data_IF_457296594593
#
_entry.id   IF_457296594593
#
_cell.length_a   1.000
_cell.length_b   1.000
_cell.length_c   1.000
_cell.angle_alpha   90.00
_cell.angle_beta   90.00
_cell.angle_gamma   90.00
#
_symmetry.space_group_name_H-M   'P 1'
#
loop_
_entity.id
_entity.type
_entity.pdbx_description
1 polymer ?
#
# COMPACT_ATOMS: atom_id res chain seq x y z
N UNK A 1 -2.06 -33.93 -12.79
CA UNK A 1 -2.85 -32.61 -12.55
C UNK A 1 -3.29 -32.62 -10.77
N UNK A 2 -1.80 -32.38 -10.43
CA UNK A 2 -2.27 -31.85 -8.70
C UNK A 2 -2.69 -30.45 -8.19
N UNK A 3 -3.97 -30.61 -7.22
CA UNK A 3 -4.28 -29.52 -7.30
C UNK A 3 -2.68 -29.05 -6.22
N UNK A 4 -1.97 -27.82 -6.46
CA UNK A 4 -1.12 -27.41 -5.47
C UNK A 4 -2.46 -26.16 -4.61
N UNK A 5 -3.32 -26.84 -3.73
CA UNK A 5 -3.46 -26.27 -2.80
C UNK A 5 -2.65 -24.90 -2.30
N UNK A 6 -2.55 -23.55 -2.06
CA UNK A 6 -2.18 -22.93 -1.04
C UNK A 6 -1.73 -22.90 -0.15
N UNK A 7 -0.31 -22.37 0.31
CA UNK A 7 0.23 -23.39 1.36
C UNK A 7 -0.04 -22.68 2.44
N UNK A 8 -0.26 -22.55 3.90
CA UNK A 8 -1.13 -21.53 4.84
C UNK A 8 0.02 -20.33 4.81
N UNK A 9 1.28 -20.03 4.20
CA UNK A 9 1.87 -19.30 4.13
C UNK A 9 1.31 -17.81 3.36
N UNK A 10 0.65 -18.40 1.94
CA UNK A 10 0.25 -17.57 0.69
C UNK A 10 -1.15 -17.50 1.36
N UNK A 11 -1.69 -18.23 1.78
CA UNK A 11 -3.17 -18.04 2.44
C UNK A 11 -2.88 -16.55 3.55
N UNK A 12 -1.87 -16.55 4.91
CA UNK A 12 -1.94 -15.53 5.17
C UNK A 12 -1.36 -14.15 4.93
N UNK A 13 -0.18 -14.46 3.62
CA UNK A 13 -0.17 -13.34 2.61
C UNK A 13 -1.12 -12.47 2.53
N UNK A 14 -1.92 -13.20 1.75
CA UNK A 14 -2.82 -12.79 1.16
C UNK A 14 -4.01 -11.97 2.32
N UNK A 15 -4.47 -13.00 2.88
CA UNK A 15 -5.19 -11.99 4.15
C UNK A 15 -4.74 -11.17 4.23
N UNK A 16 -3.67 -10.80 4.81
CA UNK A 16 -2.68 -9.69 5.33
C UNK A 16 -2.58 -8.55 4.45
N UNK A 17 -2.96 -8.78 2.89
CA UNK A 17 -2.50 -7.64 1.61
C UNK A 17 -4.11 -6.96 1.41
N UNK A 18 -5.12 -7.90 1.59
CA UNK A 18 -6.44 -8.38 1.82
C UNK A 18 -7.35 -7.17 3.14
N UNK A 19 -6.25 -7.27 4.17
CA UNK A 19 -6.60 -6.81 5.30
C UNK A 19 -6.02 -4.84 5.15
N UNK A 20 -5.09 -5.10 4.78
CA UNK A 20 -3.74 -3.97 4.77
C UNK A 20 -4.90 -3.06 3.33
N UNK A 21 -5.39 -3.60 2.34
CA UNK A 21 -5.93 -2.73 1.35
C UNK A 21 -7.17 -2.15 1.87
N UNK A 22 -8.22 -3.35 3.04
CA UNK A 22 -9.07 -2.64 3.17
C UNK A 22 -8.40 -1.55 3.98
N UNK A 23 -8.39 -1.75 5.40
CA UNK A 23 -8.03 -0.07 6.16
C UNK A 23 -7.63 0.94 5.09
N UNK A 24 -6.68 1.06 3.77
CA UNK A 24 -6.66 2.05 3.07
C UNK A 24 -7.61 2.26 2.43
N UNK A 25 -8.53 1.61 2.08
CA UNK A 25 -9.75 2.06 1.37
C UNK A 25 -10.96 1.98 2.46
N UNK A 26 -10.89 1.96 3.54
CA UNK A 26 -12.70 2.05 4.37
C UNK A 26 -12.24 2.82 5.39
N UNK A 27 -11.24 2.74 6.29
CA UNK A 27 -10.54 3.31 7.25
C UNK A 27 -9.95 4.79 7.36
N UNK A 28 -9.33 4.63 6.27
CA UNK A 28 -8.11 6.11 6.38
C UNK A 28 -9.07 7.39 5.59
N UNK A 29 -9.14 8.41 6.58
CA UNK A 29 -9.55 9.95 6.17
C UNK A 29 -8.71 10.17 5.35
N UNK A 30 -8.98 11.19 4.82
CA UNK A 30 -8.40 12.02 3.71
C UNK A 30 -6.97 12.66 3.98
N UNK A 31 -6.90 13.28 5.64
CA UNK A 31 -5.72 13.43 6.13
C UNK A 31 -4.71 12.32 6.52
N UNK A 32 -5.60 11.58 7.11
CA UNK A 32 -4.35 10.09 7.27
C UNK A 32 -4.07 9.70 5.35
N UNK A 33 -4.49 9.70 4.66
CA UNK A 33 -4.41 9.47 3.15
C UNK A 33 -2.92 10.61 2.90
N UNK A 34 -3.44 11.57 2.94
CA UNK A 34 -2.54 12.21 2.60
C UNK A 34 -1.29 12.55 3.47
N UNK A 35 -0.96 11.99 4.71
CA UNK A 35 0.55 11.44 5.56
C UNK A 35 0.43 10.21 4.78
N UNK A 36 0.02 9.33 4.45
CA UNK A 36 0.08 7.70 4.09
C UNK A 36 0.94 8.16 3.03
N UNK A 37 0.72 8.99 1.71
CA UNK A 37 1.30 9.23 0.59
C UNK A 37 2.35 10.13 0.84
N UNK A 38 2.66 11.02 1.65
CA UNK A 38 3.69 11.71 2.00
C UNK A 38 5.16 10.60 2.76
N UNK A 39 4.56 10.07 3.25
CA UNK A 39 5.42 8.53 4.23
C UNK A 39 5.88 7.77 3.17
N UNK A 40 4.90 7.49 2.74
CA UNK A 40 5.34 6.11 1.52
C UNK A 40 6.04 6.35 0.07
N UNK A 41 5.40 7.43 -0.52
CA UNK A 41 5.75 7.84 -1.71
C UNK A 41 6.33 8.91 -1.71
N UNK A 42 6.28 9.44 -0.64
CA UNK A 42 7.50 10.91 -0.88
C UNK A 42 6.20 12.35 -1.27
N UNK A 43 5.30 12.16 -1.76
CA UNK A 43 4.55 13.27 -2.43
C UNK A 43 2.50 12.55 -2.04
N UNK A 44 1.98 13.30 -3.12
CA UNK A 44 0.37 13.29 -3.19
C UNK A 44 -0.54 13.82 -3.92
N UNK A 45 -1.54 13.65 -4.62
CA UNK A 45 -2.21 14.03 -5.24
C UNK A 45 -2.78 15.55 -4.98
N UNK A 46 -2.70 15.90 -6.53
CA UNK A 46 -2.57 17.44 -6.38
C UNK A 46 -2.74 18.10 -7.79
N UNK A 47 -3.60 19.22 -8.14
CA UNK A 47 -3.93 20.09 -9.72
C UNK A 47 -2.72 19.65 -10.50
N UNK A 48 -2.81 19.63 -11.57
CA UNK A 48 -2.00 19.17 -12.69
C UNK A 48 -1.06 17.69 -12.24
N UNK A 49 -1.20 16.92 -11.20
CA UNK A 49 -0.23 15.84 -11.01
C UNK A 49 -0.13 15.19 -12.32
N UNK A 50 0.41 14.45 -13.07
CA UNK A 50 0.67 13.45 -13.93
C UNK A 50 0.81 12.20 -13.51
N UNK A 51 -0.01 10.99 -13.23
CA UNK A 51 0.80 9.49 -13.26
C UNK A 51 1.15 8.88 -14.62
N UNK A 52 2.36 8.42 -14.32
CA UNK A 52 2.82 7.88 -15.86
C UNK A 52 3.44 6.13 -15.26
N UNK A 53 3.15 5.29 -16.22
CA UNK A 53 3.56 4.22 -16.14
C UNK A 53 4.90 3.75 -15.96
N UNK A 54 5.52 2.53 -16.13
CA UNK A 54 6.78 2.13 -16.07
C UNK A 54 7.40 2.54 -17.17
N UNK A 55 6.84 2.65 -18.55
CA UNK A 55 7.46 3.28 -19.71
C UNK A 55 7.43 4.85 -19.66
N UNK A 56 7.23 5.78 -19.14
CA UNK A 56 7.27 6.75 -18.57
C UNK A 56 6.22 7.54 -19.70
N UNK A 57 4.87 6.88 -19.69
CA UNK A 57 3.75 7.64 -20.67
C UNK A 57 2.34 7.78 -19.60
N UNK A 58 2.50 8.85 -20.27
CA UNK A 58 1.30 9.86 -18.78
C UNK A 58 -0.34 8.88 -18.94
N UNK A 59 -0.63 8.67 -17.85
CA UNK A 59 -1.92 7.79 -17.51
C UNK A 59 -3.11 8.68 -17.44
N UNK A 60 -2.78 8.95 -16.10
CA UNK A 60 -3.47 9.72 -15.22
C UNK A 60 -3.25 11.49 -15.31
N UNK A 61 -4.30 12.33 -15.15
CA UNK A 61 -4.08 13.96 -14.70
C UNK A 61 -5.04 14.00 -13.56
N UNK A 62 -4.76 14.55 -12.46
CA UNK A 62 -5.68 14.98 -11.02
C UNK A 62 -5.76 16.66 -11.20
N UNK A 63 -7.47 16.41 -10.86
CA UNK A 63 -8.11 17.91 -11.22
C UNK A 63 -8.60 18.35 -9.81
N UNK A 64 -8.54 19.72 -9.57
CA UNK A 64 -9.53 19.82 -8.03
C UNK A 64 -11.28 19.76 -8.76
N UNK A 65 -11.60 19.66 -7.20
CA UNK A 65 -11.17 19.42 -5.86
C UNK A 65 -10.41 18.11 -5.55
N UNK A 66 -8.87 17.63 -5.45
CA UNK A 66 -8.54 16.03 -5.06
C UNK A 66 -9.43 15.85 -3.71
N UNK A 67 -10.57 14.64 -4.28
CA UNK A 67 -11.06 13.95 -3.88
C UNK A 67 -10.38 13.01 -3.03
N UNK A 68 -11.29 11.93 -2.22
CA UNK A 68 -10.64 10.69 -1.80
C UNK A 68 -10.30 9.44 -2.18
N UNK A 69 -10.84 9.35 -3.94
CA UNK A 69 -10.41 8.38 -4.74
C UNK A 69 -9.35 8.71 -5.05
N UNK A 70 -9.32 10.44 -5.31
CA UNK A 70 -7.85 10.57 -6.04
C UNK A 70 -6.41 9.91 -5.35
N UNK A 71 -6.79 9.70 -3.87
CA UNK A 71 -5.65 9.12 -3.33
C UNK A 71 -5.62 7.77 -3.06
N UNK A 72 -6.64 7.51 -3.10
CA UNK A 72 -6.77 6.08 -3.55
C UNK A 72 -6.08 5.37 -5.00
N UNK A 73 -6.49 6.36 -6.06
CA UNK A 73 -5.55 5.77 -7.33
C UNK A 73 -4.34 6.14 -7.49
N UNK A 74 -3.98 7.22 -6.47
CA UNK A 74 -2.64 7.19 -6.51
C UNK A 74 -1.78 6.67 -5.33
N UNK A 75 -2.20 5.81 -4.74
CA UNK A 75 -2.08 4.83 -4.22
C UNK A 75 -1.66 3.50 -4.47
N UNK A 76 -2.89 3.29 -5.24
CA UNK A 76 -2.95 2.25 -5.84
C UNK A 76 -2.23 1.91 -8.07
N UNK A 77 -1.94 3.39 -8.00
CA UNK A 77 -0.56 3.32 -8.99
C UNK A 77 0.61 2.97 -8.87
N UNK A 78 1.27 3.44 -7.44
CA UNK A 78 2.35 3.33 -7.19
C UNK A 78 2.70 2.11 -6.38
N UNK A 79 1.80 1.09 -5.72
CA UNK A 79 1.40 -0.09 -5.61
C UNK A 79 1.91 -0.80 -6.82
N UNK A 80 1.01 -0.38 -7.60
CA UNK A 80 1.48 -1.42 -9.29
C UNK A 80 2.58 -1.04 -9.71
N UNK A 81 3.26 0.08 -9.87
CA UNK A 81 4.81 -0.11 -9.77
C UNK A 81 5.81 -0.12 -8.94
N UNK A 82 5.49 -1.24 -7.98
CA UNK A 82 6.06 -1.80 -6.72
C UNK A 82 6.81 -0.72 -6.49
N UNK A 83 6.67 1.13 -6.16
CA UNK A 83 7.57 1.87 -5.78
C UNK A 83 7.02 2.19 -4.41
N UNK A 84 5.62 1.74 -3.66
CA UNK A 84 5.94 1.47 -2.55
C UNK A 84 6.63 0.09 -1.81
N UNK A 85 7.39 0.94 -0.93
CA UNK A 85 7.74 -0.03 -0.01
C UNK A 85 6.73 -0.41 1.45
N UNK A 86 6.17 -2.01 1.40
CA UNK A 86 5.51 -2.82 1.72
C UNK A 86 5.96 -2.16 3.75
N UNK A 87 7.18 -2.14 3.78
CA UNK A 87 7.67 -1.69 5.35
C UNK A 87 7.21 -0.51 5.86
N UNK A 88 7.50 0.42 4.90
CA UNK A 88 7.10 1.62 5.07
C UNK A 88 5.37 2.14 5.38
N UNK A 89 4.93 1.12 4.33
CA UNK A 89 3.36 1.23 4.74
C UNK A 89 3.43 0.79 5.98
N UNK A 90 3.87 -0.63 6.24
CA UNK A 90 3.19 -1.21 7.70
C UNK A 90 3.44 -0.48 9.03
N UNK A 91 4.78 -0.03 8.88
CA UNK A 91 5.49 0.55 9.71
C UNK A 91 4.58 2.24 10.33
N UNK A 92 3.50 2.86 8.84
CA UNK A 92 2.49 3.65 8.85
C UNK A 92 1.64 2.91 9.32
N UNK A 93 1.02 2.09 9.45
CA UNK A 93 -0.42 1.78 9.79
C UNK A 93 -0.09 1.30 11.28
N UNK A 94 1.07 0.48 11.76
CA UNK A 94 1.50 0.47 13.10
C UNK A 94 1.38 1.69 13.98
N UNK A 95 2.20 2.78 13.89
CA UNK A 95 1.94 4.26 13.80
C UNK A 95 0.54 4.64 14.42
N UNK A 96 0.26 4.45 13.83
CA UNK A 96 -1.35 4.72 13.39
C UNK A 96 -2.30 4.07 14.28
N UNK A 97 -2.15 3.08 14.79
CA UNK A 97 -2.90 2.15 15.44
C UNK A 97 -3.99 0.98 14.58
N UNK A 98 -3.52 0.96 13.25
CA UNK A 98 -4.62 0.56 12.72
C UNK A 98 -4.28 -1.45 12.17
N UNK A 99 -2.74 -1.53 12.82
CA UNK A 99 -1.83 -2.82 13.05
C UNK A 99 -1.80 -2.93 14.27
N UNK A 100 -1.61 -4.11 15.02
CA UNK A 100 -1.03 -4.18 16.13
C UNK A 100 0.94 -5.10 16.03
N UNK A 101 1.59 -4.37 16.46
CA UNK A 101 2.90 -4.87 16.52
C UNK A 101 3.33 -6.02 16.79
N UNK A 102 2.46 -6.29 18.01
CA UNK A 102 2.35 -7.61 18.62
C UNK A 102 1.45 -8.34 17.74
N UNK A 103 0.77 -8.29 16.64
CA UNK A 103 0.06 -9.26 15.76
C UNK A 103 0.51 -10.56 15.15
N UNK A 104 0.19 -11.47 15.14
CA UNK A 104 0.99 -12.48 13.95
C UNK A 104 0.67 -11.65 13.06
N UNK A 105 0.41 -11.25 12.19
CA UNK A 105 0.39 -10.32 10.95
C UNK A 105 1.61 -9.52 10.66
N UNK A 106 2.15 -8.88 12.14
CA UNK A 106 3.61 -8.14 11.54
C UNK A 106 4.40 -8.68 11.95
N UNK A 107 4.35 -9.47 12.89
CA UNK A 107 5.47 -10.45 12.96
C UNK A 107 5.67 -11.72 11.77
N UNK A 108 4.96 -11.54 11.19
CA UNK A 108 5.15 -12.53 10.14
C UNK A 108 5.58 -11.63 8.51
N UNK A 109 5.54 -10.54 8.61
CA UNK A 109 6.10 -9.58 7.77
C UNK A 109 7.61 -9.10 8.22
N UNK A 110 7.74 -8.68 9.50
CA UNK A 110 8.74 -8.39 9.63
C UNK A 110 9.81 -9.63 9.86
N UNK A 111 9.72 -10.37 10.19
CA UNK A 111 10.58 -12.06 10.12
C UNK A 111 10.70 -12.26 8.28
N UNK A 112 9.94 -12.14 7.28
CA UNK A 112 9.61 -12.79 5.78
C UNK A 112 10.50 -11.11 5.27
N UNK A 113 10.56 -10.28 5.33
CA UNK A 113 11.22 -9.10 4.44
C UNK A 113 12.57 -8.73 4.87
N UNK A 114 13.09 -9.77 5.46
CA UNK A 114 14.76 -10.20 5.36
C UNK A 114 15.13 -11.54 4.35
N UNK A 115 14.50 -12.13 3.75
CA UNK A 115 15.30 -13.09 2.39
C UNK A 115 15.11 -12.52 1.06
N UNK A 116 15.63 -10.97 0.69
CA UNK A 116 16.30 -10.25 -0.37
C UNK A 116 18.02 -10.04 0.43
N UNK A 117 18.68 -10.37 1.31
CA UNK A 117 20.25 -10.06 1.63
C UNK A 117 20.77 -11.50 0.75
N UNK A 118 20.47 -12.04 0.25
CA UNK A 118 21.89 -12.78 -0.54
C UNK A 118 22.34 -12.15 -2.19
#
# INVERSE_FOLDING_TARGET
>A
MGWFGKSKYEKHEEELANTISSIIKEELDIPQLKQLCKNVIGSFPKDGLVLRDKDGDDVHEFEEPITRNDFLEFIDHYQGLEEIQEKLLLKYLINNGFLDEDGEDYEYISTHDEEDDE
#
